data_IF_292776409114
#
_entry.id   IF_292776409114
#
_cell.length_a   1.000
_cell.length_b   1.000
_cell.length_c   1.000
_cell.angle_alpha   90.00
_cell.angle_beta   90.00
_cell.angle_gamma   90.00
#
_symmetry.space_group_name_H-M   'P 1'
#
loop_
_entity.id
_entity.type
_entity.pdbx_description
1 polymer ?
#
# COMPACT_ATOMS: atom_id res chain seq x y z
N UNK A 1 -2.04 18.21 -19.29
CA UNK A 1 -3.18 16.96 -19.10
C UNK A 1 -2.29 15.50 -18.78
N UNK A 2 -2.45 14.69 -17.24
CA UNK A 2 -2.12 13.62 -16.85
C UNK A 2 -2.50 12.93 -17.68
N UNK A 3 -1.93 11.33 -17.95
CA UNK A 3 -2.73 10.17 -18.56
C UNK A 3 -2.89 8.84 -17.84
N UNK A 4 -2.19 9.40 -16.64
CA UNK A 4 -2.34 7.77 -15.39
C UNK A 4 -3.56 8.14 -15.36
N UNK A 5 -4.21 7.04 -14.47
CA UNK A 5 -4.95 6.75 -14.15
C UNK A 5 -4.38 7.07 -12.47
N UNK A 6 -5.97 6.75 -11.67
CA UNK A 6 -6.06 7.10 -10.51
C UNK A 6 -7.14 6.50 -9.57
N UNK A 7 -6.04 5.36 -8.78
CA UNK A 7 -6.66 4.68 -7.44
C UNK A 7 -6.59 4.94 -6.42
N UNK A 8 -7.78 5.00 -5.44
CA UNK A 8 -7.40 5.29 -4.00
C UNK A 8 -7.93 3.90 -3.31
N UNK A 9 -7.81 3.96 -2.31
CA UNK A 9 -7.84 2.50 -1.22
C UNK A 9 -8.87 2.82 -0.19
N UNK A 10 -9.58 1.79 -0.15
CA UNK A 10 -10.62 1.87 0.59
C UNK A 10 -10.18 2.02 1.93
N UNK A 11 -11.20 2.43 2.87
CA UNK A 11 -11.12 3.01 4.24
C UNK A 11 -11.96 3.32 4.86
N UNK A 12 -11.54 2.13 6.56
CA UNK A 12 -12.73 2.11 7.57
C UNK A 12 -13.08 2.99 8.41
N UNK A 13 -12.17 4.13 8.26
CA UNK A 13 -12.12 5.60 8.68
C UNK A 13 -12.89 6.53 8.06
N UNK A 14 -13.57 6.39 7.22
CA UNK A 14 -14.28 6.89 5.86
C UNK A 14 -15.92 6.91 6.72
N UNK A 15 -16.56 6.01 7.58
CA UNK A 15 -17.62 6.02 8.06
C UNK A 15 -18.51 5.22 7.12
N UNK A 16 -18.52 4.96 6.10
CA UNK A 16 -19.33 4.15 4.86
C UNK A 16 -18.57 2.89 4.85
N UNK A 17 -20.08 2.02 4.28
CA UNK A 17 -19.24 0.48 3.86
C UNK A 17 -18.37 1.13 2.81
N UNK A 18 -17.28 -0.45 2.89
CA UNK A 18 -16.22 -0.07 1.55
C UNK A 18 -17.08 -0.12 0.04
N UNK A 19 -18.21 -1.40 0.08
CA UNK A 19 -18.70 -1.38 -1.26
C UNK A 19 -19.27 -0.23 -1.85
N UNK A 20 -19.79 0.86 -0.95
CA UNK A 20 -20.24 2.46 -0.95
C UNK A 20 -19.50 3.31 -1.46
N UNK A 21 -18.37 2.98 -0.77
CA UNK A 21 -16.83 4.29 -1.09
C UNK A 21 -16.76 3.87 -2.49
N UNK A 22 -16.50 2.40 -2.84
CA UNK A 22 -16.04 2.39 -5.00
C UNK A 22 -16.96 3.35 -5.85
N UNK A 23 -18.47 3.09 -4.87
CA UNK A 23 -19.64 4.42 -5.82
C UNK A 23 -19.11 5.75 -5.33
N UNK A 24 -18.53 6.20 -4.51
CA UNK A 24 -18.25 7.61 -3.95
C UNK A 24 -16.82 7.48 -4.96
N UNK A 25 -15.89 7.04 -4.77
CA UNK A 25 -14.86 7.20 -5.92
C UNK A 25 -15.42 7.50 -7.39
N UNK A 26 -16.04 6.85 -7.52
CA UNK A 26 -16.31 7.10 -8.74
C UNK A 26 -16.75 8.36 -8.99
N UNK A 27 -17.77 8.90 -8.14
CA UNK A 27 -18.22 10.24 -8.41
C UNK A 27 -17.16 11.13 -8.37
N UNK A 28 -16.00 10.81 -7.23
CA UNK A 28 -15.30 12.14 -7.22
C UNK A 28 -14.56 12.26 -8.22
N UNK A 29 -14.29 10.97 -9.14
CA UNK A 29 -13.43 11.35 -10.44
C UNK A 29 -12.32 9.89 -10.44
N UNK A 30 -12.37 9.03 -9.58
CA UNK A 30 -11.47 7.85 -9.63
C UNK A 30 -11.72 7.28 -10.74
N UNK A 31 -10.27 6.66 -11.02
CA UNK A 31 -10.79 5.12 -12.15
C UNK A 31 -10.78 3.94 -11.67
N UNK A 32 -9.97 3.68 -10.24
CA UNK A 32 -10.17 2.42 -9.49
C UNK A 32 -10.30 2.52 -8.15
N UNK A 33 -10.14 1.51 -7.51
CA UNK A 33 -9.76 0.67 -5.91
C UNK A 33 -8.45 0.17 -5.75
N UNK A 34 -8.33 0.13 -3.95
CA UNK A 34 -7.49 -1.06 -3.90
C UNK A 34 -8.50 -1.30 -2.51
N UNK A 35 -8.32 -2.95 -1.94
CA UNK A 35 -9.53 -3.32 -0.70
C UNK A 35 -8.36 -3.34 0.26
N UNK A 36 -8.25 -3.46 1.64
CA UNK A 36 -7.76 -4.23 2.56
C UNK A 36 -8.35 -5.41 3.11
N UNK A 37 -7.87 -6.84 2.71
CA UNK A 37 -8.50 -8.05 3.29
C UNK A 37 -8.11 -8.18 4.75
N UNK A 38 -8.99 -8.22 5.64
CA UNK A 38 -8.61 -8.90 6.97
C UNK A 38 -9.30 -9.88 7.18
N UNK A 39 -9.55 -11.30 6.37
CA UNK A 39 -10.15 -12.28 6.15
C UNK A 39 -11.94 -12.29 6.20
N UNK A 40 -12.39 -11.00 5.43
CA UNK A 40 -13.69 -11.06 5.31
C UNK A 40 -13.81 -11.27 3.52
N UNK A 41 -13.90 -12.30 3.63
CA UNK A 41 -13.94 -12.49 1.77
C UNK A 41 -15.23 -11.89 0.94
N UNK A 42 -16.67 -12.12 1.64
CA UNK A 42 -18.01 -11.02 1.55
C UNK A 42 -17.52 -9.59 1.13
N UNK A 43 -16.48 -9.54 1.64
CA UNK A 43 -16.53 -7.90 1.70
C UNK A 43 -15.87 -7.23 0.57
N UNK A 44 -14.79 -8.46 -0.12
CA UNK A 44 -14.01 -8.23 -1.27
C UNK A 44 -14.81 -8.47 -1.99
N UNK A 45 -15.63 -9.79 -2.06
CA UNK A 45 -16.72 -9.38 -2.77
C UNK A 45 -17.81 -8.53 -3.62
N UNK A 46 -18.39 -7.94 -2.43
CA UNK A 46 -19.03 -7.01 -2.41
C UNK A 46 -18.85 -5.68 -3.15
N UNK A 47 -17.49 -5.58 -2.61
CA UNK A 47 -16.56 -4.30 -3.33
C UNK A 47 -16.22 -4.52 -4.82
N UNK A 48 -16.01 -6.42 -5.32
CA UNK A 48 -15.63 -6.59 -6.89
C UNK A 48 -17.03 -6.39 -7.44
N UNK A 49 -18.38 -6.30 -6.85
CA UNK A 49 -19.51 -6.13 -7.66
C UNK A 49 -19.53 -5.04 -7.68
N UNK A 50 -19.68 -3.90 -6.90
CA UNK A 50 -19.34 -2.44 -7.04
C UNK A 50 -18.56 -1.84 -8.01
N UNK A 51 -17.47 -2.78 -7.53
CA UNK A 51 -16.31 -2.63 -9.03
C UNK A 51 -16.71 -2.56 -10.52
N UNK A 52 -17.70 -3.98 -10.84
CA UNK A 52 -18.66 -4.07 -11.70
C UNK A 52 -19.48 -3.04 -12.52
N UNK A 53 -20.14 -2.83 -11.45
CA UNK A 53 -21.58 -1.83 -11.30
C UNK A 53 -20.87 -0.59 -11.86
N UNK A 54 -20.05 0.23 -11.20
CA UNK A 54 -19.85 1.53 -11.58
C UNK A 54 -18.76 1.31 -12.55
N UNK A 55 -17.77 0.32 -13.11
CA UNK A 55 -16.73 0.09 -13.85
C UNK A 55 -15.46 1.09 -13.14
N UNK A 56 -15.47 0.45 -12.35
CA UNK A 56 -14.19 0.90 -11.51
C UNK A 56 -13.07 -0.34 -11.88
N UNK A 57 -11.72 0.40 -11.98
CA UNK A 57 -10.96 -0.98 -11.82
C UNK A 57 -10.61 -1.60 -10.57
N UNK A 58 -10.76 -2.64 -10.41
CA UNK A 58 -10.14 -3.11 -9.20
C UNK A 58 -8.35 -3.40 -9.17
N UNK A 59 -7.93 -2.58 -9.07
CA UNK A 59 -6.55 -2.38 -8.79
C UNK A 59 -5.39 -3.57 -7.96
N UNK A 60 -6.11 -4.11 -6.86
CA UNK A 60 -5.16 -4.73 -6.14
C UNK A 60 -6.16 -5.06 -4.86
N UNK A 61 -5.49 -6.07 -4.56
CA UNK A 61 -6.04 -6.61 -2.68
C UNK A 61 -4.89 -6.20 -1.76
N UNK A 62 -4.93 -5.82 -0.87
CA UNK A 62 -4.12 -5.43 0.17
C UNK A 62 -4.15 -6.64 0.95
N UNK A 63 -3.14 -7.62 1.02
CA UNK A 63 -3.05 -8.84 2.13
C UNK A 63 -2.74 -8.22 3.73
N UNK A 64 -3.00 -9.11 4.60
CA UNK A 64 -3.41 -9.01 6.31
C UNK A 64 -1.52 -8.79 6.55
N UNK A 65 -1.47 -8.32 7.54
CA UNK A 65 -0.03 -8.52 8.15
C UNK A 65 0.52 -8.80 9.49
N UNK A 66 -0.60 -9.47 10.35
CA UNK A 66 -0.39 -9.73 11.77
C UNK A 66 0.73 -10.88 11.72
N UNK A 67 0.57 -11.97 10.83
CA UNK A 67 2.21 -12.61 10.81
C UNK A 67 3.12 -12.89 10.15
N UNK A 68 3.07 -11.26 9.68
CA UNK A 68 4.63 -10.95 8.37
C UNK A 68 5.88 -11.07 9.64
N UNK A 69 6.02 -10.58 10.68
CA UNK A 69 6.98 -10.89 11.65
C UNK A 69 7.14 -11.71 12.17
N UNK A 70 6.27 -12.95 12.53
CA UNK A 70 6.84 -14.28 12.62
C UNK A 70 6.99 -15.34 11.17
N UNK A 71 6.63 -14.70 9.99
CA UNK A 71 7.19 -15.67 8.59
C UNK A 71 8.80 -15.90 8.73
N UNK A 72 9.44 -14.52 9.69
CA UNK A 72 10.60 -14.37 9.79
C UNK A 72 11.60 -15.39 10.90
N UNK A 73 10.63 -15.76 11.64
CA UNK A 73 11.09 -16.50 13.50
C UNK A 73 11.35 -17.69 13.33
N UNK A 74 12.31 -19.05 13.36
CA UNK A 74 12.01 -20.05 13.22
C UNK A 74 11.67 -20.50 14.50
N UNK A 75 11.29 -19.79 15.99
CA UNK A 75 10.69 -20.30 16.52
C UNK A 75 8.86 -20.47 16.75
N UNK A 76 8.13 -19.14 15.88
CA UNK A 76 7.16 -19.26 15.27
C UNK A 76 6.55 -19.78 14.31
N UNK A 77 6.42 -21.21 13.91
CA UNK A 77 6.73 -21.88 12.74
C UNK A 77 5.17 -22.18 12.26
N UNK A 78 4.64 -22.53 13.58
CA UNK A 78 2.90 -22.18 13.30
C UNK A 78 2.55 -21.11 12.83
N UNK A 79 2.69 -20.14 13.17
CA UNK A 79 1.99 -18.76 12.86
C UNK A 79 3.15 -18.27 11.74
N UNK A 80 4.03 -18.51 11.38
CA UNK A 80 4.38 -18.40 9.61
C UNK A 80 3.83 -19.30 9.06
N UNK A 81 3.00 -20.70 9.01
CA UNK A 81 2.80 -21.21 8.37
C UNK A 81 1.21 -20.50 8.17
N UNK A 82 0.28 -19.91 8.84
CA UNK A 82 -0.51 -19.28 8.70
C UNK A 82 -0.29 -17.98 8.07
N UNK A 83 0.72 -17.30 8.29
CA UNK A 83 1.09 -16.17 7.29
C UNK A 83 1.12 -16.65 5.86
N UNK A 84 1.52 -17.55 5.36
CA UNK A 84 2.08 -18.26 4.39
C UNK A 84 0.32 -18.65 3.73
N UNK A 85 -0.52 -19.35 4.41
CA UNK A 85 -1.50 -19.94 4.19
C UNK A 85 -2.60 -18.43 3.83
N UNK A 86 -2.16 -17.30 4.25
CA UNK A 86 -3.33 -16.46 4.62
C UNK A 86 -2.90 -15.26 3.24
N UNK A 87 -1.72 -15.19 2.90
CA UNK A 87 -0.55 -14.67 2.03
C UNK A 87 -2.08 -15.51 0.43
N UNK A 88 -1.62 -17.12 0.35
CA UNK A 88 -2.59 -17.40 -0.85
C UNK A 88 -3.83 -17.84 -0.61
N UNK A 89 -4.47 -17.45 0.15
CA UNK A 89 -5.71 -17.24 0.27
C UNK A 89 -5.69 -15.83 -0.22
N UNK A 90 -5.84 -15.35 -0.06
CA UNK A 90 -5.48 -13.59 -0.67
C UNK A 90 -5.15 -13.09 -2.15
N UNK A 91 -4.03 -14.38 -2.70
CA UNK A 91 -3.66 -14.58 -3.96
C UNK A 91 -4.93 -15.46 -4.67
N UNK A 92 -5.59 -16.35 -3.82
CA UNK A 92 -7.04 -17.22 -4.75
C UNK A 92 -8.36 -15.79 -4.94
N UNK A 93 -8.12 -15.10 -3.84
CA UNK A 93 -9.01 -13.91 -3.86
C UNK A 93 -8.86 -12.92 -5.06
N UNK A 94 -7.30 -12.46 -5.13
CA UNK A 94 -7.29 -11.78 -6.83
C UNK A 94 -7.11 -12.87 -8.12
N UNK A 95 -7.14 -13.71 -7.59
CA UNK A 95 -7.75 -14.87 -9.08
C UNK A 95 -9.20 -14.53 -9.65
N UNK A 96 -10.07 -15.42 -8.48
CA UNK A 96 -11.37 -15.12 -8.28
C UNK A 96 -12.10 -13.77 -8.73
N UNK A 97 -11.54 -12.63 -8.22
CA UNK A 97 -12.16 -11.51 -9.17
C UNK A 97 -10.99 -10.47 -9.82
N UNK A 98 -10.18 -11.41 -10.73
CA UNK A 98 -9.34 -11.27 -11.85
C UNK A 98 -8.32 -9.59 -11.27
N UNK A 99 -7.99 -9.59 -9.88
CA UNK A 99 -7.78 -8.42 -9.68
C UNK A 99 -6.02 -9.03 -9.65
N UNK A 100 -4.76 -7.95 -10.60
CA UNK A 100 -3.90 -8.23 -11.42
C UNK A 100 -3.31 -7.95 -9.87
N UNK A 101 -2.92 -7.79 -8.95
CA UNK A 101 -1.68 -7.50 -7.82
C UNK A 101 -2.37 -7.55 -6.57
N UNK A 102 -1.47 -8.79 -5.51
CA UNK A 102 -1.56 -7.92 -4.20
C UNK A 102 -0.51 -7.56 -3.68
N UNK A 103 -1.18 -6.26 -2.83
CA UNK A 103 0.09 -5.85 -2.12
C UNK A 103 0.25 -6.74 -0.86
N UNK A 104 1.75 -6.75 -0.31
CA UNK A 104 1.97 -7.16 0.60
C UNK A 104 2.98 -6.57 1.67
N UNK A 105 3.46 -6.64 2.97
CA UNK A 105 4.18 -6.33 3.87
C UNK A 105 5.06 -7.39 4.13
N UNK A 106 6.08 -7.05 4.19
CA UNK A 106 7.21 -8.84 4.51
C UNK A 106 7.74 -8.23 5.84
N UNK A 107 7.49 -7.30 6.76
CA UNK A 107 7.32 -7.25 8.48
C UNK A 107 6.66 -6.21 8.72
N UNK A 108 6.25 -6.61 10.10
CA UNK A 108 5.70 -5.48 10.80
C UNK A 108 6.40 -5.42 12.29
N UNK A 109 6.86 -4.57 12.73
CA UNK A 109 7.35 -4.49 14.27
C UNK A 109 8.49 -3.42 13.93
N UNK A 110 8.79 -3.29 15.73
CA UNK A 110 9.64 -2.59 15.90
C UNK A 110 10.66 -2.68 16.81
N UNK A 111 11.45 -3.52 15.87
CA UNK A 111 12.64 -3.90 16.96
C UNK A 111 14.06 -3.05 17.04
N UNK A 112 14.84 -3.47 17.94
CA UNK A 112 16.18 -2.83 17.87
C UNK A 112 17.12 -2.93 16.74
N UNK A 113 16.84 -4.19 16.31
CA UNK A 113 17.46 -4.70 15.00
C UNK A 113 16.96 -5.11 14.26
N UNK A 114 16.79 -4.92 13.26
CA UNK A 114 16.50 -5.86 11.97
C UNK A 114 16.81 -6.79 11.22
N UNK A 115 16.85 -8.05 11.51
CA UNK A 115 17.36 -9.43 10.97
C UNK A 115 16.74 -10.46 9.94
N UNK A 116 16.76 -9.90 8.66
CA UNK A 116 16.03 -10.98 7.78
C UNK A 116 17.22 -12.65 7.75
N UNK A 117 15.86 -13.61 8.52
CA UNK A 117 16.69 -14.91 7.99
C UNK A 117 16.45 -15.86 6.74
N UNK A 118 17.38 -16.52 6.75
CA UNK A 118 16.82 -17.70 5.70
C UNK A 118 15.39 -18.39 5.68
N UNK A 119 14.85 -18.36 6.89
CA UNK A 119 13.82 -19.26 6.97
C UNK A 119 12.58 -18.18 6.57
N UNK A 120 12.84 -17.20 6.88
CA UNK A 120 11.82 -15.78 5.97
C UNK A 120 11.91 -16.11 4.76
N UNK A 121 13.33 -15.85 3.99
CA UNK A 121 13.17 -15.73 2.66
C UNK A 121 12.57 -17.33 2.12
N UNK A 122 12.43 -18.25 2.75
CA UNK A 122 12.03 -19.32 2.40
C UNK A 122 10.26 -19.67 2.58
N UNK A 123 9.86 -18.82 3.14
CA UNK A 123 8.21 -18.86 3.77
C UNK A 123 7.79 -17.50 2.71
N UNK A 124 8.40 -16.87 2.44
CA UNK A 124 8.07 -15.55 1.23
C UNK A 124 8.39 -16.08 -0.30
N UNK A 125 9.22 -17.34 -0.17
CA UNK A 125 9.16 -18.10 -1.30
C UNK A 125 8.15 -18.92 -1.87
N UNK A 126 7.60 -19.60 -1.22
CA UNK A 126 6.39 -20.27 -0.70
C UNK A 126 5.11 -19.59 -1.69
N UNK A 127 5.05 -18.27 -0.84
CA UNK A 127 4.21 -17.17 -1.59
C UNK A 127 4.41 -16.81 -3.45
N UNK A 128 5.55 -16.21 -3.40
CA UNK A 128 5.81 -16.56 -4.79
C UNK A 128 5.67 -17.09 -5.35
N UNK A 129 5.97 -18.42 -4.58
CA UNK A 129 5.81 -19.56 -6.03
C UNK A 129 4.10 -19.20 -6.46
N UNK A 130 3.41 -19.62 -5.27
CA UNK A 130 2.39 -19.84 -5.70
C UNK A 130 1.49 -18.42 -6.41
N UNK A 131 2.01 -17.39 -6.29
CA UNK A 131 1.52 -15.99 -7.44
C UNK A 131 2.00 -16.50 -8.58
N UNK A 132 3.49 -16.83 -8.70
CA UNK A 132 3.60 -17.31 -10.36
C UNK A 132 2.88 -18.19 -11.02
N UNK A 133 2.61 -18.96 -10.40
CA UNK A 133 1.76 -20.26 -10.36
C UNK A 133 0.51 -20.12 -11.19
N UNK A 134 -0.53 -19.07 -10.66
CA UNK A 134 -1.90 -18.60 -10.23
C UNK A 134 -1.72 -17.25 -11.15
N UNK A 135 -0.52 -16.27 -11.69
CA UNK A 135 -0.45 -15.69 -12.51
C UNK A 135 -0.51 -14.38 -11.88
N UNK A 136 -0.48 -14.05 -10.57
CA UNK A 136 -1.16 -12.92 -9.63
C UNK A 136 0.36 -12.18 -10.04
N UNK A 137 0.65 -10.81 -9.50
CA UNK A 137 1.84 -10.60 -8.99
C UNK A 137 1.80 -9.92 -7.75
N UNK A 138 2.78 -9.85 -6.93
CA UNK A 138 2.89 -9.95 -5.46
C UNK A 138 3.63 -8.50 -5.25
N UNK A 139 3.27 -7.29 -5.48
CA UNK A 139 3.86 -5.61 -4.62
C UNK A 139 4.47 -5.79 -3.50
N UNK A 140 5.72 -6.19 -3.15
CA UNK A 140 6.12 -6.09 -1.42
C UNK A 140 6.18 -4.52 -1.01
N UNK A 141 5.44 -3.80 0.10
CA UNK A 141 5.61 -2.31 0.09
C UNK A 141 6.33 -2.22 1.74
N UNK A 142 7.23 -0.79 1.06
CA UNK A 142 8.06 -0.10 2.69
C UNK A 142 7.45 -0.23 3.47
N UNK A 143 7.24 -0.70 4.40
CA UNK A 143 7.21 -0.41 5.49
C UNK A 143 8.43 -0.58 7.28
N UNK A 144 8.47 -0.86 7.79
CA UNK A 144 9.45 -0.60 9.34
C UNK A 144 10.29 -1.92 8.84
N UNK A 145 11.57 -1.74 9.11
CA UNK A 145 12.50 -2.81 8.55
C UNK A 145 12.81 -3.11 6.94
N UNK A 146 13.25 -1.97 6.50
CA UNK A 146 13.94 -1.75 4.88
C UNK A 146 14.98 -3.22 4.73
N UNK A 147 15.60 -3.54 5.57
CA UNK A 147 16.57 -4.85 5.46
C UNK A 147 15.33 -5.82 5.04
N UNK A 148 14.29 -6.29 5.44
CA UNK A 148 13.63 -7.91 5.29
C UNK A 148 13.46 -7.35 3.81
N UNK A 149 12.73 -5.88 3.15
CA UNK A 149 12.43 -5.87 2.28
C UNK A 149 13.25 -5.94 1.06
N UNK A 150 14.99 -5.01 1.58
CA UNK A 150 15.99 -5.44 0.52
C UNK A 150 16.25 -7.08 0.41
N UNK A 151 15.39 -8.18 1.70
CA UNK A 151 15.88 -9.79 1.32
C UNK A 151 14.93 -10.31 0.55
N UNK A 152 13.85 -10.07 0.62
CA UNK A 152 13.14 -10.67 -0.08
C UNK A 152 13.07 -9.66 -1.52
N UNK A 153 12.84 -8.77 -2.09
CA UNK A 153 13.67 -8.29 -3.52
C UNK A 153 14.69 -8.60 -4.03
N UNK A 154 15.96 -9.01 -3.04
CA UNK A 154 16.92 -9.24 -3.94
C UNK A 154 17.25 -10.79 -4.27
N UNK A 155 15.96 -11.53 -3.35
CA UNK A 155 16.20 -13.33 -3.25
C UNK A 155 14.94 -12.97 -4.66
N UNK A 156 13.54 -12.39 -4.69
CA UNK A 156 13.20 -13.08 -5.88
C UNK A 156 12.51 -11.77 -7.09
N UNK A 157 12.99 -10.47 -7.06
CA UNK A 157 13.03 -9.65 -7.98
C UNK A 157 13.10 -10.26 -9.86
N UNK A 158 13.99 -10.76 -9.31
CA UNK A 158 13.78 -11.57 -10.73
C UNK A 158 13.00 -12.36 -11.80
N UNK A 159 11.80 -12.38 -10.76
CA UNK A 159 10.77 -13.02 -11.46
C UNK A 159 10.10 -12.29 -11.80
N UNK A 160 8.83 -12.53 -13.23
CA UNK A 160 8.19 -11.26 -13.48
C UNK A 160 6.60 -11.07 -12.50
N UNK A 161 6.50 -12.26 -11.18
CA UNK A 161 5.42 -11.91 -10.63
C UNK A 161 5.94 -11.00 -9.39
N UNK A 162 6.53 -10.96 -8.91
CA UNK A 162 7.58 -9.56 -8.15
C UNK A 162 8.13 -8.31 -8.25
N UNK A 163 7.47 -7.44 -7.60
CA UNK A 163 7.42 -6.20 -7.70
C UNK A 163 7.52 -5.44 -6.45
N UNK A 164 8.24 -4.01 -6.58
CA UNK A 164 7.88 -3.29 -5.52
C UNK A 164 6.09 -2.49 -5.13
N UNK A 165 6.02 -2.23 -3.76
CA UNK A 165 4.73 -1.18 -3.86
C UNK A 165 5.61 -0.36 -2.96
N UNK A 166 5.15 1.12 -3.40
CA UNK A 166 6.42 2.58 -2.63
C UNK A 166 4.46 3.04 -2.18
N UNK A 167 5.06 3.46 -0.98
CA UNK A 167 4.40 3.74 0.28
C UNK A 167 5.36 5.31 0.29
N UNK A 168 5.01 6.34 -0.02
CA UNK A 168 5.37 7.77 -0.05
C UNK A 168 5.41 7.84 1.78
N UNK A 169 4.18 7.88 2.29
CA UNK A 169 4.07 8.10 4.20
C UNK A 169 5.10 7.31 4.88
N UNK A 170 5.36 5.45 4.30
CA UNK A 170 5.97 4.72 5.18
C UNK A 170 7.63 5.39 5.13
N UNK A 171 8.05 5.88 3.50
CA UNK A 171 9.17 6.09 3.60
C UNK A 171 9.19 7.44 4.69
N UNK A 172 8.89 8.54 4.81
CA UNK A 172 9.16 9.57 5.38
C UNK A 172 8.60 8.87 7.24
N UNK A 173 8.01 8.16 7.28
CA UNK A 173 7.87 8.21 8.93
C UNK A 173 8.65 6.32 9.06
N UNK A 174 8.79 5.74 8.79
CA UNK A 174 9.52 4.16 8.79
C UNK A 174 11.00 4.00 8.18
N UNK A 175 10.75 4.68 6.96
CA UNK A 175 12.68 4.46 6.16
C UNK A 175 13.55 5.53 6.26
N UNK A 176 13.18 7.01 7.47
CA UNK A 176 14.09 7.80 7.75
C UNK A 176 13.89 8.66 6.32
N UNK A 177 13.14 8.93 5.29
CA UNK A 177 13.08 9.09 4.27
C UNK A 177 14.08 8.81 2.97
N UNK A 178 14.48 7.63 3.36
CA UNK A 178 15.56 7.21 1.94
C UNK A 178 14.78 7.32 1.43
N UNK A 179 15.69 7.06 -0.13
CA UNK A 179 14.97 7.00 -1.38
C UNK A 179 14.90 5.61 -1.98
N UNK A 180 13.85 5.02 -1.45
CA UNK A 180 13.46 3.49 -2.12
C UNK A 180 13.26 3.57 -3.83
N UNK A 181 12.65 4.54 -4.14
CA UNK A 181 13.07 4.60 -5.63
C UNK A 181 14.21 4.22 -6.50
N UNK A 182 15.00 4.55 -5.80
CA UNK A 182 16.38 4.69 -6.54
C UNK A 182 17.28 3.45 -6.19
N UNK A 183 16.62 2.73 -4.73
CA UNK A 183 17.08 1.26 -4.45
C UNK A 183 16.36 0.31 -5.29
N UNK A 184 15.03 0.33 -5.46
CA UNK A 184 14.11 -0.45 -5.86
C UNK A 184 12.97 -0.04 -7.36
N UNK A 185 12.81 0.91 -7.95
CA UNK A 185 12.49 1.51 -8.41
C UNK A 185 12.21 0.51 -10.14
N UNK A 186 12.78 0.57 -9.89
CA UNK A 186 13.34 -1.18 -11.21
C UNK A 186 12.30 -1.69 -11.86
N UNK A 187 12.27 -2.27 -10.12
CA UNK A 187 10.66 -3.35 -10.08
C UNK A 187 9.27 -2.68 -9.72
N UNK A 188 9.41 -1.57 -9.83
CA UNK A 188 7.79 -0.67 -9.16
C UNK A 188 6.74 -0.78 -9.67
N UNK A 189 5.97 -1.61 -9.48
CA UNK A 189 4.62 -2.43 -10.19
C UNK A 189 3.11 -1.67 -9.26
N UNK A 190 3.14 -0.95 -7.93
CA UNK A 190 2.25 -0.16 -7.54
C UNK A 190 2.51 0.83 -6.51
N UNK A 191 1.61 1.42 -6.23
CA UNK A 191 2.21 2.50 -5.39
C UNK A 191 1.02 2.98 -4.50
N UNK A 192 1.09 3.39 -3.26
CA UNK A 192 0.86 3.96 -1.97
C UNK A 192 1.16 5.43 -1.61
N UNK A 193 0.73 5.92 -2.32
CA UNK A 193 0.81 7.43 -2.02
C UNK A 193 -0.01 8.50 -0.87
N UNK A 194 0.81 9.00 -0.09
CA UNK A 194 0.01 9.96 0.83
C UNK A 194 1.76 10.23 1.34
N UNK A 195 1.15 11.81 2.19
CA UNK A 195 2.27 12.70 2.66
C UNK A 195 1.96 12.08 4.27
N UNK A 196 2.75 12.60 5.10
CA UNK A 196 3.12 12.70 6.65
C UNK A 196 3.99 13.75 7.07
N UNK A 197 3.65 13.46 8.11
CA UNK A 197 5.19 14.51 9.37
C UNK A 197 6.51 14.00 9.36
N UNK A 198 6.66 12.72 8.86
CA UNK A 198 8.14 11.88 9.47
C UNK A 198 8.14 11.85 11.17
N UNK A 199 9.09 11.11 11.76
CA UNK A 199 9.05 10.53 13.14
C UNK A 199 9.08 11.76 13.34
N UNK A 200 8.13 11.47 14.65
CA UNK A 200 7.57 12.83 15.93
C UNK A 200 7.66 11.82 17.09
N UNK A 201 7.08 10.53 17.38
CA UNK A 201 7.36 10.68 18.44
C UNK A 201 8.12 9.75 19.32
N UNK A 202 8.46 9.30 20.06
CA UNK A 202 9.37 8.21 20.92
C UNK A 202 10.53 8.68 20.73
N UNK A 203 11.33 9.66 21.07
CA UNK A 203 12.62 10.78 21.12
C UNK A 203 13.35 10.44 19.88
N UNK A 204 12.64 10.16 18.25
CA UNK A 204 12.69 9.61 16.92
C UNK A 204 12.88 8.71 16.41
N UNK A 205 12.38 7.61 17.63
CA UNK A 205 12.13 6.29 17.65
C UNK A 205 11.26 5.84 16.14
N UNK A 206 11.22 5.04 15.41
CA UNK A 206 10.17 4.49 14.39
C UNK A 206 8.81 4.51 15.73
N UNK A 207 7.59 4.51 15.02
CA UNK A 207 6.35 3.83 15.71
C UNK A 207 4.86 4.07 14.70
N UNK A 208 4.15 3.41 14.67
CA UNK A 208 3.05 3.26 14.16
C UNK A 208 1.96 4.57 14.35
N UNK A 209 2.32 5.57 15.42
CA UNK A 209 1.39 6.61 15.38
C UNK A 209 2.15 7.28 14.62
N UNK A 210 3.25 7.52 14.17
CA UNK A 210 3.59 8.31 13.12
C UNK A 210 3.01 8.06 11.46
N UNK A 211 2.58 7.10 11.31
CA UNK A 211 1.91 6.77 10.04
C UNK A 211 0.29 7.29 9.67
N UNK A 212 0.55 8.26 9.51
CA UNK A 212 -0.58 9.23 9.14
C UNK A 212 -1.53 9.53 8.11
N UNK A 213 -0.94 8.75 7.05
CA UNK A 213 -1.46 8.68 5.52
C UNK A 213 -2.73 10.27 5.40
N UNK A 214 -1.33 11.19 5.67
CA UNK A 214 -2.03 12.84 4.90
C UNK A 214 -2.17 12.43 3.52
N UNK A 215 -2.89 13.35 3.47
CA UNK A 215 -3.22 14.12 2.08
C UNK A 215 -1.90 14.74 1.42
N UNK A 216 -1.56 14.64 0.07
CA UNK A 216 -0.60 15.16 -0.95
C UNK A 216 -0.40 16.74 -0.53
N UNK A 217 0.46 17.06 -0.40
CA UNK A 217 0.84 18.79 0.19
C UNK A 217 0.52 19.19 1.26
N UNK A 218 0.12 18.14 2.26
CA UNK A 218 -0.56 18.45 3.53
C UNK A 218 0.68 17.89 4.70
N UNK A 219 2.07 17.31 4.42
CA UNK A 219 3.35 16.76 5.39
C UNK A 219 4.26 17.72 4.30
N UNK A 220 5.70 16.51 5.11
CA UNK A 220 6.64 17.02 4.84
C UNK A 220 7.35 17.13 3.25
N UNK A 221 6.49 15.92 2.44
CA UNK A 221 6.32 15.48 1.12
C UNK A 221 7.05 16.86 0.48
N UNK A 222 8.34 16.45 -0.49
CA UNK A 222 8.46 17.62 -0.97
C UNK A 222 8.30 16.92 -2.64
N UNK A 223 7.18 17.52 -3.10
CA UNK A 223 6.45 17.13 -3.88
C UNK A 223 6.82 16.83 -5.41
N UNK A 224 7.84 17.96 -5.70
CA UNK A 224 8.49 18.29 -6.63
C UNK A 224 9.30 17.10 -7.17
N UNK A 225 10.26 16.98 -5.85
CA UNK A 225 11.19 15.73 -6.12
C UNK A 225 10.96 14.61 -6.35
N UNK A 226 9.44 13.85 -5.37
CA UNK A 226 9.17 12.99 -5.49
C UNK A 226 8.45 12.38 -6.76
N UNK A 227 7.84 13.62 -7.48
CA UNK A 227 7.84 13.47 -8.98
C UNK A 227 8.24 13.35 -10.06
N UNK A 228 9.60 13.92 -9.57
CA UNK A 228 10.99 13.82 -10.48
C UNK A 228 11.29 12.16 -9.78
N UNK A 229 11.46 11.40 -9.11
CA UNK A 229 11.65 10.38 -8.72
C UNK A 229 10.67 9.35 -9.05
N UNK A 230 9.57 9.34 -9.22
CA UNK A 230 8.83 8.68 -9.87
C UNK A 230 8.83 8.59 -11.54
N UNK A 231 8.76 9.43 -11.63
CA UNK A 231 9.23 9.97 -13.58
C UNK A 231 10.34 8.87 -13.90
N UNK A 232 11.80 9.09 -13.08
CA UNK A 232 12.64 8.05 -13.23
C UNK A 232 12.84 6.89 -13.23
N UNK A 233 12.00 6.14 -12.35
CA UNK A 233 11.76 4.67 -12.29
C UNK A 233 10.77 4.72 -13.86
N UNK A 234 10.30 5.34 -14.88
CA UNK A 234 9.97 4.89 -16.12
C UNK A 234 8.09 4.12 -15.69
N UNK A 235 8.08 4.39 -14.25
CA UNK A 235 6.91 3.83 -14.02
C UNK A 235 5.27 4.76 -14.49
N UNK A 236 4.83 3.53 -15.38
CA UNK A 236 3.29 4.28 -16.47
C UNK A 236 2.20 3.80 -15.78
N UNK A 237 1.88 3.17 -15.18
CA UNK A 237 0.98 2.37 -14.41
C UNK A 237 -0.36 3.17 -13.84
N UNK A 238 -1.02 2.49 -12.82
CA UNK A 238 -1.85 3.28 -11.86
C UNK A 238 -1.25 3.67 -10.95
N UNK A 239 -1.65 5.23 -10.51
CA UNK A 239 -1.08 5.51 -8.86
C UNK A 239 -2.27 5.39 -8.16
N UNK A 240 -2.18 4.52 -6.93
CA UNK A 240 -2.71 4.10 -5.70
C UNK A 240 -2.43 5.45 -4.52
N UNK A 241 -3.36 6.00 -4.37
CA UNK A 241 -3.22 7.23 -3.15
C UNK A 241 -4.16 5.74 -1.97
N UNK A 242 -3.20 6.23 -0.81
CA UNK A 242 -4.05 5.37 0.80
C UNK A 242 -4.07 6.68 1.45
N UNK A 243 -5.47 6.87 1.81
CA UNK A 243 -5.56 8.16 2.68
C UNK A 243 -6.16 7.80 3.43
N UNK A 244 -6.19 8.50 4.61
CA UNK A 244 -6.96 8.87 5.78
C UNK A 244 -7.31 10.00 6.01
N UNK A 245 -8.71 10.03 6.63
CA UNK A 245 -9.81 11.80 6.90
C UNK A 245 -9.54 11.93 8.57
N UNK A 246 -9.38 11.22 9.29
CA UNK A 246 -9.02 10.97 10.78
C UNK A 246 -8.10 11.34 11.16
N UNK A 247 -7.81 12.05 12.11
CA UNK A 247 -6.58 12.08 13.29
C UNK A 247 -6.66 11.01 13.81
N UNK A 248 -4.98 10.38 14.43
CA UNK A 248 -4.27 9.39 14.74
C UNK A 248 -4.60 9.66 16.52
N UNK A 249 -5.05 8.68 17.17
CA UNK A 249 -5.49 9.35 18.65
C UNK A 249 -4.37 10.12 19.45
N UNK A 250 -5.10 11.37 20.09
CA UNK A 250 -4.46 12.51 20.42
C UNK A 250 -3.67 13.60 19.25
N UNK A 251 -3.65 13.19 18.24
CA UNK A 251 -2.97 13.65 17.03
C UNK A 251 -4.09 14.97 16.47
N UNK A 252 -3.82 15.44 16.23
CA UNK A 252 -4.72 16.69 15.58
C UNK A 252 -3.95 17.04 13.51
N UNK A 253 -3.94 15.99 13.01
CA UNK A 253 -3.04 16.46 11.69
C UNK A 253 -3.94 16.49 10.73
N UNK A 254 -5.24 15.60 10.95
CA UNK A 254 -6.66 15.54 10.00
C UNK A 254 -7.86 16.19 10.63
N UNK A 255 -7.88 16.87 11.88
CA UNK A 255 -9.18 17.64 12.17
C UNK A 255 -9.78 18.57 11.07
N UNK A 256 -8.93 19.32 10.31
CA UNK A 256 -9.52 19.54 9.67
C UNK A 256 -10.22 18.99 8.62
N UNK A 257 -10.44 17.74 8.17
CA UNK A 257 -11.08 16.70 7.52
C UNK A 257 -11.94 15.76 8.22
N UNK A 258 -12.29 15.53 9.57
CA UNK A 258 -12.86 15.12 10.19
C UNK A 258 -14.70 15.50 10.14
N UNK A 259 -14.61 16.43 10.15
CA UNK A 259 -16.26 17.20 10.71
C UNK A 259 -16.33 17.70 8.59
N UNK A 260 -15.50 17.18 7.84
CA UNK A 260 -15.82 17.24 6.52
C UNK A 260 -16.74 16.72 5.75
N UNK A 261 -17.65 16.45 4.80
CA UNK A 261 -19.07 15.78 4.50
C UNK A 261 -17.63 14.69 3.39
N UNK A 262 -18.31 13.41 3.55
CA UNK A 262 -16.73 12.61 2.49
C UNK A 262 -16.87 13.10 1.33
N UNK A 263 -18.08 13.48 0.63
CA UNK A 263 -18.10 13.73 -0.47
C UNK A 263 -16.75 14.58 -0.91
N UNK A 264 -16.77 15.64 -0.17
CA UNK A 264 -16.01 17.05 -0.38
C UNK A 264 -14.70 16.49 -0.35
N UNK A 265 -14.28 15.36 1.08
CA UNK A 265 -13.07 15.41 1.41
C UNK A 265 -12.55 14.35 0.33
N UNK A 266 -13.44 13.06 -0.18
CA UNK A 266 -13.07 12.78 -1.75
C UNK A 266 -12.46 13.39 -2.89
N UNK A 267 -13.35 14.43 -3.01
CA UNK A 267 -13.08 15.76 -4.25
C UNK A 267 -11.53 16.31 -3.98
N UNK A 268 -11.43 16.44 -2.80
CA UNK A 268 -9.98 16.98 -2.24
C UNK A 268 -8.72 16.01 -2.97
N UNK A 269 -9.00 15.04 -2.26
CA UNK A 269 -8.20 13.68 -2.44
C UNK A 269 -7.89 13.54 -4.28
N UNK A 270 -8.77 13.72 -4.89
CA UNK A 270 -9.09 13.54 -6.15
C UNK A 270 -8.22 15.08 -6.70
N UNK A 271 -8.47 16.07 -6.51
CA UNK A 271 -7.46 16.83 -7.07
C UNK A 271 -6.53 16.90 -6.53
N UNK A 272 -5.87 16.77 -5.30
CA UNK A 272 -4.32 16.46 -5.04
C UNK A 272 -3.52 15.44 -5.93
N UNK A 273 -4.43 14.21 -5.73
CA UNK A 273 -4.34 12.66 -6.73
C UNK A 273 -3.71 13.46 -8.27
N UNK A 274 -5.00 13.89 -8.61
CA UNK A 274 -4.60 14.65 -10.26
C UNK A 274 -3.40 15.84 -10.75
N UNK A 275 -2.94 16.48 -9.65
CA UNK A 275 -2.27 17.63 -9.27
C UNK A 275 -0.51 17.00 -9.12
N UNK A 276 -0.39 15.87 -8.35
CA UNK A 276 0.60 14.84 -8.41
C UNK A 276 1.32 14.34 -9.44
N UNK A 277 0.02 13.60 -9.92
CA UNK A 277 0.24 12.95 -11.33
C UNK A 277 -0.11 14.12 -12.49
N UNK A 278 0.03 14.95 -12.76
CA UNK A 278 0.36 16.37 -13.47
C UNK A 278 1.65 16.92 -13.76
N UNK A 279 2.18 16.62 -12.07
CA UNK A 279 3.60 16.96 -12.09
C UNK A 279 4.47 16.04 -12.39
N UNK A 280 4.62 14.53 -12.34
CA UNK A 280 5.20 13.31 -12.30
C UNK A 280 5.09 13.83 -14.11
N UNK A 281 3.98 13.59 -15.08
CA UNK A 281 3.97 13.61 -16.27
C UNK A 281 4.15 15.18 -17.10
N UNK A 282 5.18 16.13 -16.64
CA UNK A 282 5.20 17.15 -16.98
C UNK A 282 7.07 16.70 -17.21
#
# INVERSE_FOLDING_TARGET
MYKRKLCLSTNSTFGVSEPEQVRLFKEAGFDGFNVLWWGDDALVENCARAGEEHKMIFQSIHAPWNYCADMWDENEKEDAIKGVEQFKHCIDLCVKYNVPVMVAHVYVGFDEEYKPTAFGIENYGKVVEYASEKGVKIAFENTEGTEYLDAVLNAYKHLECVGFCWDSGHEMCYNYSENLLERHGDVLIATHINDNLGIRDYNGKIFWHDDLHLLPFDGIGDWDELAQRVKKTGFSDILTFELNNKSKPNRHENDKYDEMPLEKYLAECYIRACRFASMIDR
#
